data_IF_016346230636
#
_entry.id   IF_016346230636
#
_cell.length_a   1.000
_cell.length_b   1.000
_cell.length_c   1.000
_cell.angle_alpha   90.00
_cell.angle_beta   90.00
_cell.angle_gamma   90.00
#
_symmetry.space_group_name_H-M   'P 1'
#
loop_
_entity.id
_entity.type
_entity.pdbx_description
1 polymer ?
#
# COMPACT_ATOMS: atom_id res chain seq x y z
N UNK A 1 33.92 67.32 55.33
CA UNK A 1 34.83 67.17 53.98
C UNK A 1 35.07 65.40 54.30
N UNK A 2 34.32 64.82 53.19
CA UNK A 2 35.33 63.44 52.45
C UNK A 2 34.72 63.33 51.08
N UNK A 3 34.73 63.27 50.21
CA UNK A 3 34.68 62.36 49.24
C UNK A 3 34.63 60.88 49.18
N UNK A 4 34.09 60.14 48.68
CA UNK A 4 34.07 58.52 48.07
C UNK A 4 33.26 57.97 47.33
N UNK A 5 33.28 57.96 45.96
CA UNK A 5 33.73 57.44 44.79
C UNK A 5 32.38 56.35 44.59
N UNK A 6 31.61 56.53 43.18
CA UNK A 6 31.34 55.43 42.95
C UNK A 6 31.94 54.37 42.23
N UNK A 7 31.73 52.95 42.89
CA UNK A 7 32.04 51.95 42.11
C UNK A 7 30.37 50.94 42.01
N UNK A 8 30.51 51.26 40.66
CA UNK A 8 29.62 50.19 39.96
C UNK A 8 29.75 48.47 39.55
N UNK A 9 28.95 47.74 40.40
CA UNK A 9 29.22 46.43 41.10
C UNK A 9 28.59 45.82 40.21
N UNK A 10 28.78 45.82 38.31
CA UNK A 10 28.35 44.49 37.71
C UNK A 10 28.35 43.27 37.63
N UNK A 11 27.67 42.34 38.83
CA UNK A 11 27.49 41.36 38.55
C UNK A 11 27.05 40.38 37.97
N UNK A 12 28.26 39.90 37.00
CA UNK A 12 28.45 38.76 36.26
C UNK A 12 28.04 37.64 36.69
N UNK A 13 26.45 37.10 36.28
CA UNK A 13 25.89 35.48 36.68
C UNK A 13 26.27 35.09 35.54
N UNK A 14 27.53 34.64 35.69
CA UNK A 14 27.87 33.39 34.74
C UNK A 14 26.87 32.41 34.83
N UNK A 15 25.74 31.92 34.56
CA UNK A 15 24.76 30.90 34.96
C UNK A 15 24.98 30.24 33.52
N UNK A 16 25.95 28.65 33.52
CA UNK A 16 26.55 27.87 32.88
C UNK A 16 24.88 27.40 31.69
N UNK A 17 25.24 28.05 30.98
CA UNK A 17 23.37 28.04 30.05
C UNK A 17 24.38 26.67 29.02
N UNK A 18 24.70 25.33 29.72
CA UNK A 18 24.82 24.08 28.89
C UNK A 18 23.37 24.00 28.20
N UNK A 19 23.39 24.87 26.80
CA UNK A 19 22.36 24.55 25.70
C UNK A 19 22.94 23.50 25.18
N UNK A 20 22.70 22.06 25.69
CA UNK A 20 22.33 20.69 25.01
C UNK A 20 21.58 21.17 23.43
N UNK A 21 22.55 21.41 22.57
CA UNK A 21 22.42 21.64 21.30
C UNK A 21 21.84 20.12 20.95
N UNK A 22 20.38 20.02 20.74
CA UNK A 22 19.86 18.51 20.41
C UNK A 22 20.10 18.71 18.82
N UNK A 23 20.80 18.46 18.45
CA UNK A 23 20.88 18.62 16.92
C UNK A 23 19.79 17.32 16.36
N UNK A 24 18.52 17.81 15.81
CA UNK A 24 17.64 17.06 15.45
C UNK A 24 18.11 15.55 14.60
N UNK A 25 18.42 14.85 14.94
CA UNK A 25 18.52 13.28 14.02
C UNK A 25 17.13 13.29 12.67
N UNK A 26 17.80 14.33 11.48
CA UNK A 26 17.25 13.95 10.44
C UNK A 26 17.36 12.86 9.27
N UNK A 27 17.88 11.99 9.94
CA UNK A 27 17.63 10.41 9.25
C UNK A 27 16.39 10.03 9.80
N UNK A 28 15.94 9.60 9.13
CA UNK A 28 14.55 8.45 9.48
C UNK A 28 15.11 7.06 9.82
N UNK A 29 14.74 6.58 10.69
CA UNK A 29 14.95 5.20 11.27
C UNK A 29 14.93 4.66 10.54
N UNK A 30 16.12 3.83 9.90
CA UNK A 30 16.42 2.92 8.88
C UNK A 30 15.29 1.54 9.48
N UNK A 31 14.48 1.93 8.26
CA UNK A 31 13.05 0.70 8.30
C UNK A 31 13.43 -0.62 8.01
N UNK A 32 13.38 -1.78 8.62
CA UNK A 32 13.41 -2.90 8.24
C UNK A 32 12.21 -2.99 7.25
N UNK A 33 12.83 -4.16 6.18
CA UNK A 33 11.71 -4.62 5.34
C UNK A 33 10.21 -5.65 5.93
N UNK A 34 9.28 -5.13 6.13
CA UNK A 34 8.50 -6.03 7.14
C UNK A 34 8.31 -7.29 6.01
N UNK A 35 8.15 -8.49 6.74
CA UNK A 35 7.56 -9.52 5.49
C UNK A 35 6.00 -9.45 6.02
N UNK A 36 4.79 -10.01 4.47
CA UNK A 36 4.02 -9.63 4.75
C UNK A 36 2.91 -10.94 5.29
N UNK A 37 2.42 -11.32 5.92
CA UNK A 37 1.65 -11.81 7.11
C UNK A 37 0.71 -12.89 5.79
N UNK A 38 0.89 -14.14 6.12
CA UNK A 38 -0.14 -15.06 4.80
C UNK A 38 -1.66 -14.78 5.16
N UNK A 39 -2.06 -14.87 6.30
CA UNK A 39 -3.65 -13.70 6.73
C UNK A 39 -3.61 -12.44 5.54
N UNK A 40 -2.81 -11.45 5.39
CA UNK A 40 -2.98 -10.59 4.80
C UNK A 40 -2.87 -10.94 3.51
N UNK A 41 -1.79 -11.56 3.09
CA UNK A 41 -2.07 -12.13 1.43
C UNK A 41 -3.06 -12.53 1.01
N UNK A 42 -4.18 -13.67 1.84
CA UNK A 42 -5.19 -14.52 1.40
C UNK A 42 -6.79 -13.27 1.88
N UNK A 43 -6.76 -12.77 2.55
CA UNK A 43 -7.69 -11.51 2.99
C UNK A 43 -7.81 -10.35 1.34
N UNK A 44 -6.19 -10.32 1.08
CA UNK A 44 -6.24 -9.65 -0.27
C UNK A 44 -6.44 -10.27 -1.61
N UNK A 45 -6.48 -11.22 -1.90
CA UNK A 45 -6.58 -12.01 -3.36
C UNK A 45 -7.85 -12.18 -2.46
N UNK A 46 -8.59 -12.42 -2.01
CA UNK A 46 -10.13 -12.68 -1.63
C UNK A 46 -10.71 -11.58 -1.99
N UNK A 47 -10.22 -10.22 -1.98
CA UNK A 47 -11.09 -9.33 -1.92
C UNK A 47 -10.56 -8.78 -3.52
N UNK A 48 -9.14 -8.79 -4.23
CA UNK A 48 -9.38 -8.29 -5.58
C UNK A 48 -10.10 -10.07 -6.25
N UNK A 49 -10.49 -10.87 -6.27
CA UNK A 49 -11.12 -11.80 -6.78
C UNK A 49 -12.73 -10.93 -6.51
N UNK A 50 -13.26 -10.45 -5.28
CA UNK A 50 -14.61 -9.79 -5.22
C UNK A 50 -14.71 -8.46 -6.15
N UNK A 51 -13.27 -7.60 -5.88
CA UNK A 51 -13.11 -6.38 -6.72
C UNK A 51 -13.12 -6.62 -8.54
N UNK A 52 -12.51 -8.15 -8.62
CA UNK A 52 -12.12 -7.94 -10.36
C UNK A 52 -13.61 -8.27 -10.87
N UNK A 53 -14.52 -9.41 -9.60
CA UNK A 53 -15.62 -10.08 -10.53
C UNK A 53 -16.79 -8.52 -10.37
N UNK A 54 -16.27 -7.76 -9.46
CA UNK A 54 -17.62 -6.55 -9.67
C UNK A 54 -17.28 -5.47 -10.95
N UNK A 55 -16.36 -5.40 -11.13
CA UNK A 55 -15.65 -4.71 -12.51
C UNK A 55 -15.63 -5.19 -13.79
N UNK A 56 -15.90 -6.92 -13.95
CA UNK A 56 -16.26 -7.69 -14.74
C UNK A 56 -17.97 -7.31 -15.04
N UNK A 57 -18.78 -7.42 -14.00
CA UNK A 57 -20.25 -7.47 -14.07
C UNK A 57 -20.60 -6.18 -14.72
N UNK A 58 -20.06 -4.78 -13.98
CA UNK A 58 -19.94 -3.98 -14.25
C UNK A 58 -20.01 -2.93 -15.57
N UNK A 59 -19.44 -3.74 -15.97
CA UNK A 59 -18.41 -3.48 -17.42
C UNK A 59 -17.73 -2.03 -17.43
N UNK A 60 -17.06 -1.62 -16.24
CA UNK A 60 -16.81 -0.20 -16.40
C UNK A 60 -14.92 -0.01 -16.11
N UNK A 61 -14.60 0.74 -17.60
CA UNK A 61 -13.57 0.73 -17.92
C UNK A 61 -12.68 1.98 -16.58
N UNK A 62 -13.64 2.66 -15.77
CA UNK A 62 -13.12 3.49 -14.91
C UNK A 62 -12.42 2.70 -13.88
N UNK A 63 -11.32 3.22 -12.98
CA UNK A 63 -10.81 2.70 -11.32
C UNK A 63 -11.66 2.87 -10.42
N UNK A 64 -11.57 1.27 -10.20
CA UNK A 64 -12.55 1.32 -8.83
C UNK A 64 -11.27 0.77 -7.79
N UNK A 65 -11.84 1.47 -6.84
CA UNK A 65 -11.11 1.17 -5.28
C UNK A 65 -11.98 0.68 -4.53
N UNK A 66 -11.11 -0.48 -3.57
CA UNK A 66 -11.48 -0.93 -2.69
C UNK A 66 -10.25 -0.84 -1.03
N UNK A 67 -11.08 -0.51 -0.05
CA UNK A 67 -10.23 -0.10 0.87
C UNK A 67 -10.26 1.56 1.71
N UNK A 68 -10.00 1.65 3.08
CA UNK A 68 -9.97 2.66 3.49
C UNK A 68 -8.73 2.89 3.99
N UNK A 69 -7.76 4.66 4.57
CA UNK A 69 -6.94 4.44 4.77
C UNK A 69 -5.91 4.32 5.66
N UNK A 70 -6.77 3.25 6.63
CA UNK A 70 -5.86 2.55 7.61
C UNK A 70 -6.03 1.24 7.47
N UNK A 71 -6.44 0.70 6.18
CA UNK A 71 -6.17 -0.66 5.92
C UNK A 71 -4.85 -1.07 5.47
N UNK A 72 -4.06 -2.48 5.60
CA UNK A 72 -3.14 -3.16 5.47
C UNK A 72 -2.42 -3.49 4.04
N UNK A 73 -3.94 -3.15 3.06
CA UNK A 73 -3.54 -3.04 1.66
C UNK A 73 -4.37 -1.88 0.96
N UNK A 74 -4.16 -1.49 -0.14
CA UNK A 74 -5.06 -0.56 -0.93
C UNK A 74 -5.50 -1.45 -2.42
N UNK A 75 -6.54 -1.55 -3.06
CA UNK A 75 -6.95 -2.39 -3.90
C UNK A 75 -7.20 -1.22 -5.27
N UNK A 76 -6.52 -1.24 -6.93
CA UNK A 76 -7.33 -0.31 -7.39
C UNK A 76 -7.78 -1.56 -8.62
N UNK A 77 -8.49 -1.46 -8.82
CA UNK A 77 -8.76 -2.42 -10.42
C UNK A 77 -9.65 -1.69 -12.30
N UNK A 78 -9.61 -2.09 -13.07
CA UNK A 78 -10.28 -1.75 -14.14
C UNK A 78 -10.79 -2.67 -15.47
N UNK A 79 -11.78 -2.13 -16.09
CA UNK A 79 -11.63 -3.16 -17.13
C UNK A 79 -10.63 -3.03 -18.04
N UNK A 80 -9.81 -3.45 -18.93
CA UNK A 80 -9.03 -3.13 -19.85
C UNK A 80 -9.79 -3.87 -21.35
N UNK A 81 -10.37 -4.35 -21.46
CA UNK A 81 -11.02 -5.26 -22.13
C UNK A 81 -12.38 -6.09 -21.96
N UNK A 82 -13.10 -6.66 -23.09
CA UNK A 82 -14.18 -7.50 -22.47
C UNK A 82 -14.17 -8.14 -24.42
N UNK A 83 -14.46 -9.69 -24.30
CA UNK A 83 -15.16 -10.14 -25.30
C UNK A 83 -16.43 -11.19 -24.66
N UNK A 84 -17.07 -10.85 -25.62
CA UNK A 84 -18.77 -11.09 -25.31
C UNK A 84 -19.19 -12.52 -26.05
N UNK A 85 -20.38 -13.08 -25.66
CA UNK A 85 -20.51 -14.24 -26.94
C UNK A 85 -19.55 -15.38 -27.27
N UNK A 86 -18.58 -15.69 -26.01
CA UNK A 86 -17.65 -16.77 -26.84
C UNK A 86 -18.42 -18.24 -26.36
N UNK A 87 -18.06 -19.13 -27.06
CA UNK A 87 -18.90 -20.01 -26.97
C UNK A 87 -17.75 -21.35 -26.19
N UNK A 88 -17.95 -22.37 -25.07
CA UNK A 88 -17.34 -23.13 -24.55
C UNK A 88 -17.57 -24.24 -25.44
N UNK A 89 -16.17 -24.74 -25.76
CA UNK A 89 -16.02 -26.35 -26.62
C UNK A 89 -16.49 -27.14 -26.27
N UNK A 90 -16.46 -27.51 -24.63
CA UNK A 90 -17.55 -28.57 -24.09
C UNK A 90 -18.28 -28.60 -23.89
N UNK A 91 -19.11 -27.80 -23.05
CA UNK A 91 -20.56 -27.29 -22.70
C UNK A 91 -21.58 -26.83 -23.66
N UNK A 92 -20.58 -25.94 -24.97
CA UNK A 92 -21.55 -25.21 -25.93
C UNK A 92 -21.96 -23.93 -25.54
N UNK A 93 -21.89 -23.68 -23.74
CA UNK A 93 -22.35 -22.27 -23.57
C UNK A 93 -21.91 -21.27 -23.80
N UNK A 94 -23.05 -20.13 -23.98
CA UNK A 94 -21.96 -18.91 -24.40
C UNK A 94 -21.46 -18.11 -22.60
N UNK A 95 -20.42 -17.47 -23.00
CA UNK A 95 -19.80 -16.43 -22.07
C UNK A 95 -19.08 -15.35 -22.19
N UNK A 96 -18.80 -14.56 -21.05
CA UNK A 96 -18.36 -13.31 -20.89
C UNK A 96 -17.13 -13.14 -20.64
N UNK A 97 -15.67 -12.84 -21.34
CA UNK A 97 -14.72 -12.71 -20.29
C UNK A 97 -14.29 -11.43 -20.42
N UNK A 98 -13.61 -10.91 -19.16
CA UNK A 98 -12.98 -9.44 -19.26
C UNK A 98 -11.62 -9.46 -18.74
N UNK A 99 -10.51 -9.30 -19.17
CA UNK A 99 -9.09 -9.31 -18.95
C UNK A 99 -9.18 -7.34 -17.87
N UNK A 100 -9.25 -7.95 -16.60
CA UNK A 100 -9.35 -6.82 -15.82
C UNK A 100 -7.50 -6.58 -15.00
N UNK A 101 -7.19 -5.17 -15.32
CA UNK A 101 -5.80 -4.50 -14.58
C UNK A 101 -6.64 -4.65 -13.33
N UNK A 102 -5.71 -5.27 -11.92
CA UNK A 102 -5.51 -4.90 -11.11
C UNK A 102 -4.18 -4.18 -10.74
N UNK A 103 -4.28 -3.74 -9.34
CA UNK A 103 -3.21 -2.71 -8.55
C UNK A 103 -3.33 -2.95 -7.33
N UNK A 104 -2.22 -3.33 -6.50
CA UNK A 104 -1.92 -3.54 -4.73
C UNK A 104 -0.97 -3.07 -4.43
N UNK A 105 -1.25 -1.91 -3.07
CA UNK A 105 -0.38 -1.71 -2.63
C UNK A 105 -0.11 -2.24 -1.14
N UNK A 106 0.87 -2.95 -0.03
CA UNK A 106 0.66 -2.64 0.76
C UNK A 106 0.83 -1.76 1.75
N UNK A 107 0.32 -1.39 2.82
CA UNK A 107 0.35 -0.29 4.11
C UNK A 107 0.90 -0.81 5.41
N UNK A 108 1.81 -1.82 5.52
CA UNK A 108 2.01 -2.23 6.90
C UNK A 108 3.09 -1.59 7.33
N UNK A 109 3.03 -1.02 8.61
CA UNK A 109 3.76 -0.62 9.62
C UNK A 109 3.93 -1.11 10.93
N UNK A 110 5.11 -1.97 11.31
CA UNK A 110 5.25 -2.16 12.30
C UNK A 110 5.87 -1.93 13.42
N UNK A 111 6.18 -1.26 14.65
CA UNK A 111 6.88 -1.48 15.54
C UNK A 111 6.85 -2.10 16.68
N UNK A 112 7.92 -2.67 17.28
CA UNK A 112 8.46 -3.49 18.62
C UNK A 112 9.58 -3.34 18.82
N UNK A 113 9.73 -3.81 20.72
CA UNK A 113 10.71 -3.40 21.36
C UNK A 113 11.27 -5.02 21.02
N UNK A 114 12.87 -5.11 20.21
CA UNK A 114 13.21 -6.07 20.78
C UNK A 114 13.67 -6.60 22.19
N UNK A 115 13.96 -7.76 22.38
CA UNK A 115 14.73 -8.14 23.74
C UNK A 115 16.16 -7.51 24.32
N UNK A 116 16.55 -7.17 22.84
CA UNK A 116 18.26 -6.82 22.52
C UNK A 116 18.23 -5.35 23.17
N UNK A 117 16.93 -4.62 23.58
CA UNK A 117 16.85 -3.35 24.03
C UNK A 117 17.11 -2.46 22.78
N UNK A 118 16.04 -2.90 21.56
CA UNK A 118 16.44 -1.85 20.46
C UNK A 118 14.96 -1.77 19.91
N UNK A 119 14.35 -0.36 19.96
CA UNK A 119 13.14 -0.44 18.94
C UNK A 119 14.02 -0.50 17.42
N UNK A 120 13.03 -1.66 17.36
CA UNK A 120 12.60 -2.08 15.30
C UNK A 120 11.51 -1.46 15.21
N UNK A 121 11.61 -0.42 13.73
CA UNK A 121 10.85 -0.40 13.04
C UNK A 121 10.62 -0.88 11.49
N UNK A 122 9.47 -1.86 11.09
CA UNK A 122 9.17 -2.37 10.35
C UNK A 122 8.83 -2.04 9.21
N UNK A 123 8.76 -2.13 7.90
CA UNK A 123 7.26 -1.54 6.93
C UNK A 123 7.65 -2.68 5.29
N UNK A 124 6.37 -2.39 5.03
CA UNK A 124 6.01 -2.79 3.98
C UNK A 124 5.24 -2.07 2.78
N UNK A 125 5.45 -1.62 1.69
CA UNK A 125 5.05 -0.29 0.96
C UNK A 125 5.11 -1.18 -0.23
N UNK A 126 5.23 -2.46 -0.61
CA UNK A 126 5.55 -3.17 -1.87
C UNK A 126 4.23 -2.88 -2.69
N UNK A 127 3.97 -1.86 -3.93
CA UNK A 127 2.92 -1.93 -4.97
C UNK A 127 3.15 -2.54 -6.15
N UNK A 128 1.95 -3.97 -6.29
CA UNK A 128 2.30 -4.23 -7.46
C UNK A 128 1.20 -4.89 -8.45
N UNK A 129 1.42 -5.64 -9.54
CA UNK A 129 -0.13 -5.10 -10.68
C UNK A 129 -0.02 -6.80 -11.32
N UNK A 130 -1.18 -6.87 -11.70
CA UNK A 130 -1.20 -8.03 -12.23
C UNK A 130 -2.48 -7.97 -13.34
N UNK A 131 -2.70 -8.71 -14.58
CA UNK A 131 -3.76 -8.92 -15.37
C UNK A 131 -4.56 -10.15 -15.52
N UNK A 132 -5.83 -10.11 -14.53
CA UNK A 132 -6.97 -11.03 -13.94
C UNK A 132 -7.86 -11.55 -15.31
N UNK A 133 -7.96 -12.53 -15.70
CA UNK A 133 -9.27 -12.76 -16.55
C UNK A 133 -10.19 -13.50 -15.47
N UNK A 134 -11.66 -12.54 -15.97
CA UNK A 134 -13.00 -13.08 -15.08
C UNK A 134 -14.10 -13.62 -16.09
N UNK A 135 -14.68 -14.61 -16.28
CA UNK A 135 -15.48 -15.07 -17.05
C UNK A 135 -16.25 -15.53 -16.49
N UNK A 136 -17.87 -15.19 -17.09
CA UNK A 136 -19.08 -15.56 -16.50
C UNK A 136 -20.06 -16.06 -17.65
N UNK A 137 -20.21 -17.83 -17.36
CA UNK A 137 -21.27 -18.42 -18.47
C UNK A 137 -22.76 -17.91 -17.91
N UNK A 138 -23.45 -17.91 -19.60
CA UNK A 138 -24.84 -17.59 -19.62
C UNK A 138 -25.67 -18.24 -18.84
N UNK A 139 -25.71 -19.35 -19.04
CA UNK A 139 -26.92 -20.79 -18.60
C UNK A 139 -26.52 -20.68 -17.24
N UNK A 140 -25.32 -21.12 -16.87
CA UNK A 140 -25.07 -21.36 -15.94
C UNK A 140 -24.61 -20.81 -14.10
N UNK A 141 -24.27 -19.66 -14.81
CA UNK A 141 -24.10 -18.59 -14.06
C UNK A 141 -22.08 -18.88 -13.38
N UNK A 142 -22.25 -20.00 -13.81
CA UNK A 142 -20.15 -19.91 -13.34
C UNK A 142 -19.69 -19.01 -13.66
N UNK A 143 -18.69 -18.66 -12.43
CA UNK A 143 -17.65 -17.42 -12.60
C UNK A 143 -16.60 -18.05 -12.72
N UNK A 144 -15.46 -18.20 -13.53
CA UNK A 144 -14.10 -18.48 -13.48
C UNK A 144 -13.25 -17.09 -13.50
N UNK A 145 -12.14 -17.17 -12.62
CA UNK A 145 -11.41 -16.74 -12.36
C UNK A 145 -9.96 -17.08 -12.40
N UNK A 146 -9.16 -16.47 -13.29
CA UNK A 146 -7.75 -16.94 -13.26
C UNK A 146 -7.12 -15.68 -13.33
N UNK A 147 -6.28 -16.05 -12.21
CA UNK A 147 -5.12 -14.88 -11.75
C UNK A 147 -3.98 -14.50 -12.30
N UNK A 148 -3.70 -13.19 -12.73
CA UNK A 148 -2.35 -12.57 -13.78
C UNK A 148 -0.74 -13.30 -13.12
N UNK A 149 -0.07 -13.12 -13.83
CA UNK A 149 1.13 -12.60 -13.07
C UNK A 149 1.24 -11.68 -12.81
N UNK A 150 1.94 -11.28 -11.22
CA UNK A 150 2.39 -10.21 -10.87
C UNK A 150 3.69 -10.29 -11.02
N UNK A 151 3.59 -8.59 -11.52
CA UNK A 151 5.16 -7.37 -11.74
C UNK A 151 4.77 -6.10 -11.05
N UNK A 152 6.22 -6.14 -10.89
CA UNK A 152 6.43 -4.66 -9.98
C UNK A 152 5.84 -3.39 -10.38
N UNK A 153 4.94 -2.51 -10.23
CA UNK A 153 4.64 -1.25 -10.83
C UNK A 153 5.48 -0.39 -11.44
N UNK A 154 6.73 -0.53 -10.77
CA UNK A 154 8.00 0.35 -11.30
C UNK A 154 8.27 -0.26 -12.76
N UNK A 155 7.84 -1.73 -13.15
CA UNK A 155 8.31 -2.68 -14.33
C UNK A 155 7.64 -2.44 -15.32
N UNK A 156 6.36 -1.44 -15.08
CA UNK A 156 4.85 -1.22 -16.01
C UNK A 156 5.61 -0.58 -17.07
N UNK A 157 5.02 -0.99 -18.37
CA UNK A 157 4.92 0.05 -19.66
C UNK A 157 4.25 0.90 -19.45
N UNK A 158 4.17 2.28 -19.44
CA UNK A 158 3.54 3.22 -19.05
C UNK A 158 2.57 3.42 -20.21
N UNK A 159 1.30 2.60 -19.93
CA UNK A 159 0.07 3.10 -20.78
C UNK A 159 -0.39 4.30 -20.82
N UNK A 160 0.18 4.64 -21.73
CA UNK A 160 -0.81 6.43 -22.06
C UNK A 160 -1.95 5.88 -22.64
#
# INVERSE_FOLDING_TARGET
MKKVLFATLFIALSGCANILEVTPINTPPEREKAAIPQEVLDDMEQDIRKLAGQVHHSRTQERVYSGNQLDLYRLEARQLSMQTDLRDTYTGEYYDCSTIAVRYQFNLYNSYYENAGRWVHSENTDSKYREDEVCTYQSSGRIRYTPGKEVDVSDQPKLR
#
